data_IF_566219505162
#
_entry.id   IF_566219505162
#
_cell.length_a   1.000
_cell.length_b   1.000
_cell.length_c   1.000
_cell.angle_alpha   90.00
_cell.angle_beta   90.00
_cell.angle_gamma   90.00
#
_symmetry.space_group_name_H-M   'P 1'
#
loop_
_entity.id
_entity.type
_entity.pdbx_description
1 polymer ?
#
# COMPACT_ATOMS: atom_id res chain seq x y z
N UNK A 1 89.81 -18.88 -67.17
CA UNK A 1 88.45 -19.97 -66.24
C UNK A 1 88.24 -18.83 -65.23
N UNK A 2 86.94 -18.23 -65.46
CA UNK A 2 86.14 -18.59 -64.29
C UNK A 2 84.96 -17.10 -64.76
N UNK A 3 83.74 -17.64 -65.23
CA UNK A 3 82.85 -16.63 -65.68
C UNK A 3 81.88 -16.72 -64.19
N UNK A 4 81.62 -15.19 -63.78
CA UNK A 4 81.03 -15.26 -62.89
C UNK A 4 79.56 -15.24 -63.64
N UNK A 5 78.17 -15.90 -63.29
CA UNK A 5 76.69 -15.54 -63.59
C UNK A 5 76.32 -14.52 -62.49
N UNK A 6 75.76 -13.94 -62.86
CA UNK A 6 75.05 -12.65 -62.23
C UNK A 6 73.10 -12.62 -63.11
N UNK A 7 72.28 -13.39 -62.35
CA UNK A 7 71.07 -13.10 -62.90
C UNK A 7 70.23 -13.63 -62.07
N UNK A 8 70.00 -12.73 -60.53
CA UNK A 8 68.51 -13.37 -60.27
C UNK A 8 67.91 -12.42 -58.76
N UNK A 9 68.04 -11.25 -59.38
CA UNK A 9 67.35 -10.00 -58.02
C UNK A 9 66.56 -9.06 -58.71
N UNK A 10 65.35 -9.49 -58.86
CA UNK A 10 64.05 -8.43 -58.95
C UNK A 10 62.92 -9.02 -58.42
N UNK A 11 62.18 -10.15 -57.80
CA UNK A 11 61.54 -10.56 -57.06
C UNK A 11 61.10 -10.78 -55.81
N UNK A 12 62.09 -10.02 -55.11
CA UNK A 12 61.88 -10.35 -53.74
C UNK A 12 61.08 -9.24 -53.20
N UNK A 13 61.12 -7.79 -53.99
CA UNK A 13 60.09 -6.50 -53.86
C UNK A 13 58.58 -6.80 -53.54
N UNK A 14 58.00 -6.97 -54.87
CA UNK A 14 56.88 -7.24 -54.54
C UNK A 14 56.28 -8.31 -54.06
N UNK A 15 56.97 -9.01 -53.29
CA UNK A 15 56.24 -10.08 -52.30
C UNK A 15 56.29 -9.42 -51.27
N UNK A 16 57.12 -8.44 -50.83
CA UNK A 16 57.02 -7.55 -48.95
C UNK A 16 55.73 -7.05 -49.03
N UNK A 17 55.68 -6.16 -50.78
CA UNK A 17 54.44 -5.16 -50.25
C UNK A 17 52.87 -5.70 -50.47
N UNK A 18 53.06 -7.05 -50.58
CA UNK A 18 51.71 -7.44 -50.51
C UNK A 18 51.77 -8.32 -49.31
N UNK A 19 52.60 -9.00 -48.93
CA UNK A 19 52.45 -8.72 -46.90
C UNK A 19 52.23 -8.08 -46.55
N UNK A 20 52.79 -6.68 -46.83
CA UNK A 20 52.86 -5.65 -45.93
C UNK A 20 51.08 -4.87 -46.20
N UNK A 21 50.74 -5.04 -47.29
CA UNK A 21 49.04 -4.59 -47.74
C UNK A 21 48.48 -5.40 -47.14
N UNK A 22 48.40 -6.82 -47.14
CA UNK A 22 47.60 -7.51 -46.34
C UNK A 22 47.76 -8.04 -44.47
N UNK A 23 48.81 -7.34 -44.34
CA UNK A 23 49.09 -6.63 -42.84
C UNK A 23 48.18 -5.78 -42.57
N UNK A 24 48.28 -4.71 -43.26
CA UNK A 24 47.78 -3.30 -43.15
C UNK A 24 45.85 -3.58 -43.17
N UNK A 25 45.37 -4.37 -44.33
CA UNK A 25 44.08 -4.91 -44.34
C UNK A 25 43.46 -5.41 -43.64
N UNK A 26 44.17 -6.44 -42.81
CA UNK A 26 44.22 -7.04 -41.52
C UNK A 26 43.92 -6.39 -40.50
N UNK A 27 44.72 -5.43 -40.28
CA UNK A 27 44.70 -4.52 -38.94
C UNK A 27 43.66 -3.24 -39.13
N UNK A 28 43.34 -3.44 -40.00
CA UNK A 28 41.87 -2.31 -40.72
C UNK A 28 40.47 -3.23 -40.03
N UNK A 29 41.17 -4.32 -40.91
CA UNK A 29 39.60 -5.25 -40.81
C UNK A 29 39.30 -5.68 -39.45
N UNK A 30 40.29 -5.98 -38.30
CA UNK A 30 40.71 -6.33 -37.42
C UNK A 30 40.01 -4.98 -36.08
N UNK A 31 40.25 -3.75 -36.57
CA UNK A 31 40.64 -2.77 -36.05
C UNK A 31 39.19 -2.31 -35.95
N UNK A 32 38.24 -2.44 -36.77
CA UNK A 32 36.88 -1.85 -36.51
C UNK A 32 36.02 -3.14 -36.08
N UNK A 33 36.43 -2.92 -35.07
CA UNK A 33 34.91 -3.75 -33.68
C UNK A 33 33.86 -2.16 -33.62
N UNK A 34 33.26 -2.71 -34.55
CA UNK A 34 31.87 -1.87 -33.97
C UNK A 34 31.21 -2.12 -32.88
N UNK A 35 31.27 -1.38 -31.90
CA UNK A 35 31.53 -0.88 -30.24
C UNK A 35 29.73 -0.60 -30.60
N UNK A 36 28.82 -1.97 -30.40
CA UNK A 36 27.34 -1.65 -30.50
C UNK A 36 27.01 -0.41 -29.82
N UNK A 37 26.30 0.55 -29.86
CA UNK A 37 26.25 1.83 -29.30
C UNK A 37 25.38 0.95 -27.34
N UNK A 38 25.84 1.14 -26.47
CA UNK A 38 25.35 0.82 -25.06
C UNK A 38 23.93 1.28 -25.17
N UNK A 39 23.01 -0.13 -24.92
CA UNK A 39 21.57 0.13 -24.86
C UNK A 39 21.39 1.01 -24.36
N UNK A 40 20.44 1.88 -24.70
CA UNK A 40 20.06 3.35 -23.41
C UNK A 40 19.49 2.46 -22.36
N UNK A 41 19.84 2.93 -21.14
CA UNK A 41 19.47 2.21 -19.81
C UNK A 41 18.01 2.24 -19.64
N UNK A 42 17.54 1.34 -18.66
CA UNK A 42 16.34 1.10 -19.04
C UNK A 42 15.82 2.69 -17.89
N UNK A 43 14.25 3.10 -18.01
CA UNK A 43 13.89 4.08 -17.75
C UNK A 43 13.82 3.50 -15.88
N UNK A 44 14.11 4.44 -14.85
CA UNK A 44 13.97 4.14 -13.33
C UNK A 44 12.48 3.47 -13.82
N UNK A 45 11.90 2.72 -12.78
CA UNK A 45 11.04 2.04 -12.46
C UNK A 45 9.93 2.86 -11.99
N UNK A 46 8.40 3.32 -11.83
CA UNK A 46 7.69 4.16 -11.42
C UNK A 46 7.88 3.83 -9.90
N UNK A 47 7.69 5.10 -9.17
CA UNK A 47 7.56 4.97 -7.41
C UNK A 47 6.56 3.97 -7.04
N UNK A 48 5.21 3.87 -7.41
CA UNK A 48 4.54 2.52 -6.91
C UNK A 48 5.10 1.28 -7.09
N UNK A 49 5.75 1.16 -8.20
CA UNK A 49 6.51 0.02 -8.24
C UNK A 49 7.89 -0.36 -7.44
N UNK A 50 8.57 0.62 -7.35
CA UNK A 50 9.70 0.91 -6.15
C UNK A 50 9.04 0.82 -4.45
N UNK A 51 8.36 0.98 -4.35
CA UNK A 51 7.44 1.16 -3.03
C UNK A 51 7.04 -0.71 -2.65
N UNK A 52 6.31 -1.16 -3.82
CA UNK A 52 5.77 -2.27 -4.07
C UNK A 52 7.18 -3.19 -3.65
N UNK A 53 8.16 -3.01 -4.44
CA UNK A 53 9.48 -3.54 -4.50
C UNK A 53 10.00 -4.27 -2.86
N UNK A 54 10.42 -2.80 -2.67
CA UNK A 54 10.99 -2.42 -0.78
C UNK A 54 9.90 -2.93 0.37
N UNK A 55 8.58 -2.80 -0.18
CA UNK A 55 7.62 -3.49 0.91
C UNK A 55 7.97 -4.78 1.08
N UNK A 56 7.96 -5.60 -0.05
CA UNK A 56 8.12 -6.76 -0.35
C UNK A 56 9.63 -6.98 0.16
N UNK A 57 10.54 -6.74 0.09
CA UNK A 57 11.69 -7.11 0.83
C UNK A 57 12.18 -6.98 1.98
N UNK A 58 11.65 -6.28 2.73
CA UNK A 58 11.58 -5.74 4.05
C UNK A 58 11.00 -6.92 4.64
N UNK A 59 9.12 -6.68 4.21
CA UNK A 59 8.50 -8.01 4.77
C UNK A 59 9.15 -9.22 4.57
N UNK A 60 10.13 -9.79 3.81
CA UNK A 60 10.60 -11.47 3.70
C UNK A 60 12.08 -11.30 4.79
N UNK A 61 12.52 -9.76 4.61
CA UNK A 61 13.77 -9.86 5.57
C UNK A 61 13.06 -9.86 7.44
N UNK A 62 12.22 -9.40 7.84
CA UNK A 62 11.06 -9.02 9.12
C UNK A 62 11.03 -10.59 9.32
N UNK A 63 10.41 -11.48 8.04
CA UNK A 63 10.49 -12.90 8.01
C UNK A 63 11.01 -13.78 8.73
N UNK A 64 12.47 -13.69 7.73
CA UNK A 64 13.62 -14.20 8.15
C UNK A 64 13.78 -14.08 9.30
N UNK A 65 14.37 -12.91 10.16
CA UNK A 65 14.22 -12.85 11.41
C UNK A 65 13.28 -13.41 12.30
N UNK A 66 11.70 -13.21 11.61
CA UNK A 66 10.69 -13.22 13.22
C UNK A 66 11.11 -15.04 13.39
N UNK A 67 11.48 -15.87 11.85
CA UNK A 67 11.72 -17.03 11.93
C UNK A 67 13.34 -17.99 12.96
N UNK A 68 13.98 -16.91 12.68
CA UNK A 68 15.20 -17.06 13.44
C UNK A 68 14.87 -16.79 14.95
N UNK A 69 14.00 -15.96 15.01
CA UNK A 69 13.79 -15.90 16.57
C UNK A 69 13.14 -17.05 17.50
N UNK A 70 12.02 -17.49 16.05
CA UNK A 70 11.47 -18.26 16.82
C UNK A 70 11.79 -19.76 16.88
N UNK A 71 12.85 -19.83 16.21
CA UNK A 71 13.79 -21.13 16.51
C UNK A 71 14.82 -21.49 17.63
N UNK A 72 14.94 -20.26 18.67
CA UNK A 72 15.74 -20.27 19.70
C UNK A 72 14.82 -19.79 20.86
N UNK A 73 13.44 -19.62 20.94
CA UNK A 73 12.99 -19.49 22.24
C UNK A 73 12.03 -20.56 22.31
N UNK A 74 12.15 -20.41 23.91
CA UNK A 74 11.83 -21.81 24.49
C UNK A 74 10.46 -21.87 25.24
N UNK A 75 10.12 -20.63 25.23
CA UNK A 75 8.64 -20.40 26.33
C UNK A 75 7.76 -19.07 26.08
N UNK A 76 6.54 -19.68 26.01
CA UNK A 76 5.88 -18.16 26.57
C UNK A 76 5.14 -17.85 25.31
N UNK A 77 4.15 -16.99 25.50
CA UNK A 77 2.96 -15.76 24.81
C UNK A 77 3.87 -15.12 23.47
N UNK A 78 5.27 -15.13 24.08
CA UNK A 78 6.24 -14.23 22.93
C UNK A 78 6.40 -15.14 22.22
N UNK A 79 6.45 -16.53 22.00
CA UNK A 79 6.51 -17.20 21.22
C UNK A 79 5.11 -17.23 19.81
N UNK A 80 4.24 -17.43 20.65
CA UNK A 80 2.96 -17.49 19.80
C UNK A 80 2.84 -16.06 18.90
N UNK A 81 3.14 -14.73 19.76
CA UNK A 81 3.33 -13.36 18.85
C UNK A 81 4.27 -13.30 17.65
N UNK A 82 5.74 -14.39 17.90
CA UNK A 82 5.89 -14.38 16.65
C UNK A 82 5.60 -14.91 15.98
N UNK A 83 4.80 -16.14 16.15
CA UNK A 83 3.89 -17.22 14.74
C UNK A 83 2.96 -16.39 14.28
N UNK A 84 2.38 -15.60 14.89
CA UNK A 84 1.33 -14.55 14.04
C UNK A 84 2.17 -13.40 13.28
N UNK A 85 3.50 -12.99 13.90
CA UNK A 85 3.87 -12.25 13.14
C UNK A 85 4.33 -12.91 11.74
N UNK A 86 4.81 -13.88 11.78
CA UNK A 86 5.64 -14.71 10.95
C UNK A 86 4.28 -15.16 9.57
N UNK A 87 3.15 -15.25 10.23
CA UNK A 87 2.33 -15.77 9.15
C UNK A 87 1.55 -14.35 8.82
N UNK A 88 1.39 -13.37 9.47
CA UNK A 88 0.79 -11.80 8.81
C UNK A 88 2.13 -11.74 7.72
N UNK A 89 3.05 -11.58 7.78
CA UNK A 89 4.24 -10.93 6.87
C UNK A 89 4.76 -12.05 5.39
N UNK A 90 3.89 -13.45 5.78
CA UNK A 90 4.13 -14.24 4.45
C UNK A 90 2.87 -13.83 3.51
N UNK A 91 1.58 -13.51 4.12
CA UNK A 91 0.47 -12.89 3.40
C UNK A 91 0.89 -11.98 3.01
N UNK A 92 1.42 -11.16 3.95
CA UNK A 92 1.79 -9.31 3.17
C UNK A 92 2.57 -9.64 1.99
N UNK A 93 3.84 -10.81 2.12
CA UNK A 93 4.80 -10.72 1.22
C UNK A 93 4.18 -11.29 -0.20
N UNK A 94 3.21 -12.52 0.22
CA UNK A 94 2.81 -13.09 -1.10
C UNK A 94 1.50 -12.65 -1.51
N UNK A 95 1.34 -11.32 -1.20
CA UNK A 95 -0.18 -10.49 -1.82
C UNK A 95 0.63 -9.06 -2.53
N UNK A 96 2.07 -8.89 -2.19
CA UNK A 96 3.08 -8.13 -3.17
C UNK A 96 4.01 -8.78 -4.08
N UNK A 97 3.61 -10.05 -4.31
CA UNK A 97 3.97 -10.53 -5.28
C UNK A 97 2.98 -10.02 -6.46
N UNK A 98 4.09 -9.73 -7.81
CA UNK A 98 3.34 -9.90 -8.96
C UNK A 98 3.25 -10.92 -9.58
N UNK A 99 2.17 -11.34 -10.72
CA UNK A 99 1.92 -12.62 -10.98
C UNK A 99 3.25 -13.13 -11.85
N UNK A 100 3.84 -12.37 -12.65
CA UNK A 100 4.71 -12.66 -13.42
C UNK A 100 5.58 -13.03 -13.02
N UNK A 101 6.21 -12.27 -11.68
CA UNK A 101 7.74 -12.42 -10.95
C UNK A 101 7.78 -13.81 -10.55
N UNK A 102 6.47 -14.54 -10.41
CA UNK A 102 6.53 -15.68 -9.58
C UNK A 102 7.02 -17.03 -10.98
N UNK A 103 6.96 -16.71 -12.17
CA UNK A 103 7.56 -17.62 -13.07
C UNK A 103 8.58 -17.34 -13.75
N UNK A 104 9.12 -16.30 -13.52
CA UNK A 104 10.60 -16.17 -13.45
C UNK A 104 11.83 -16.44 -12.78
N UNK A 105 11.31 -16.98 -11.68
CA UNK A 105 12.15 -17.58 -10.72
C UNK A 105 13.09 -19.09 -10.56
N UNK A 106 12.93 -19.04 -12.08
CA UNK A 106 13.88 -20.67 -12.83
C UNK A 106 14.99 -20.68 -13.24
N UNK A 107 15.44 -19.22 -13.33
CA UNK A 107 16.75 -18.66 -13.62
C UNK A 107 18.13 -18.90 -12.41
N UNK A 108 19.31 -19.98 -12.86
CA UNK A 108 20.45 -20.04 -11.37
C UNK A 108 21.17 -19.03 -11.71
N UNK A 109 20.96 -18.02 -10.34
CA UNK A 109 21.80 -17.01 -9.87
C UNK A 109 23.04 -17.55 -9.82
N UNK A 110 24.05 -16.74 -10.29
CA UNK A 110 25.59 -16.80 -10.16
C UNK A 110 26.33 -16.53 -8.77
N UNK A 111 27.09 -17.46 -8.23
CA UNK A 111 27.23 -17.80 -6.77
C UNK A 111 28.73 -16.76 -6.99
N UNK A 112 28.05 -15.53 -5.85
CA UNK A 112 28.91 -14.45 -5.01
C UNK A 112 29.19 -14.73 -4.25
N UNK A 113 30.96 -14.65 -4.17
CA UNK A 113 31.84 -14.91 -2.57
C UNK A 113 31.05 -14.33 -1.56
N UNK A 114 31.18 -15.29 -0.58
CA UNK A 114 30.90 -14.93 0.75
C UNK A 114 31.87 -13.88 1.93
N UNK A 115 31.96 -13.10 2.29
CA UNK A 115 32.28 -12.02 3.19
C UNK A 115 32.15 -12.16 4.43
N UNK A 116 32.80 -12.73 4.94
CA UNK A 116 33.07 -13.08 6.86
C UNK A 116 32.82 -11.96 7.09
N UNK A 117 31.58 -11.73 8.05
CA UNK A 117 30.71 -10.66 8.40
C UNK A 117 31.12 -10.99 9.86
N UNK A 118 31.06 -10.22 10.93
CA UNK A 118 31.24 -10.66 12.49
C UNK A 118 29.82 -11.06 12.78
N UNK A 119 29.85 -11.98 13.57
CA UNK A 119 28.43 -12.36 14.02
C UNK A 119 27.47 -11.77 14.13
N UNK A 120 26.30 -11.03 13.57
CA UNK A 120 25.54 -10.53 13.55
C UNK A 120 24.66 -10.10 15.31
N UNK A 121 24.90 -9.21 16.00
CA UNK A 121 23.91 -9.28 17.35
C UNK A 121 22.53 -9.72 16.97
N UNK A 122 22.30 -10.56 17.95
CA UNK A 122 20.89 -11.66 18.06
C UNK A 122 19.74 -10.49 17.82
N UNK A 123 19.13 -10.48 16.74
CA UNK A 123 17.84 -9.74 17.04
C UNK A 123 16.77 -10.17 18.35
N UNK A 124 15.98 -9.26 19.05
CA UNK A 124 15.45 -9.58 20.13
C UNK A 124 13.71 -9.45 19.61
N UNK A 125 12.82 -9.88 20.71
CA UNK A 125 11.65 -9.62 19.99
C UNK A 125 10.74 -8.27 19.96
N UNK A 126 11.61 -7.47 21.47
CA UNK A 126 11.86 -6.12 21.03
C UNK A 126 11.80 -5.46 19.77
N UNK A 127 13.26 -5.86 19.47
CA UNK A 127 14.08 -4.93 18.41
C UNK A 127 13.29 -5.67 16.65
N UNK A 128 12.81 -7.08 17.30
CA UNK A 128 11.66 -7.47 15.78
C UNK A 128 10.59 -6.11 15.70
N UNK A 129 9.91 -6.02 17.39
CA UNK A 129 8.81 -5.23 17.04
C UNK A 129 8.97 -3.64 16.71
N UNK A 130 10.11 -3.14 16.89
CA UNK A 130 10.70 -1.72 16.39
C UNK A 130 10.67 -1.71 15.02
N UNK A 131 11.47 -2.93 14.43
CA UNK A 131 11.70 -3.29 12.84
C UNK A 131 10.58 -2.91 12.07
N UNK A 132 9.77 -4.22 12.94
CA UNK A 132 8.01 -4.01 12.26
C UNK A 132 7.23 -2.74 12.46
N UNK A 133 7.34 -1.82 13.52
CA UNK A 133 6.48 -0.49 13.21
C UNK A 133 7.24 0.50 12.56
N UNK A 134 8.35 0.32 12.18
CA UNK A 134 9.36 1.38 11.12
C UNK A 134 8.78 0.94 10.04
N UNK A 135 9.07 -0.19 9.41
CA UNK A 135 8.61 -0.68 8.08
C UNK A 135 6.86 -0.55 7.83
N UNK A 136 6.15 -0.76 8.94
CA UNK A 136 4.91 -0.40 9.10
C UNK A 136 4.32 0.92 8.89
N UNK A 137 5.11 2.06 9.48
CA UNK A 137 5.47 3.80 9.20
C UNK A 137 5.35 3.75 8.07
N UNK A 138 6.65 2.95 7.19
CA UNK A 138 7.39 3.41 6.06
C UNK A 138 6.19 2.90 4.80
N UNK A 139 5.60 1.99 4.95
CA UNK A 139 4.22 1.45 3.98
C UNK A 139 3.06 2.35 3.73
N UNK A 140 2.97 2.89 5.13
CA UNK A 140 1.75 3.76 5.23
C UNK A 140 1.84 5.35 4.67
N UNK A 141 3.80 5.58 4.92
CA UNK A 141 4.03 6.95 4.14
C UNK A 141 4.01 6.51 2.37
N UNK A 142 3.97 5.54 2.14
CA UNK A 142 4.32 5.58 1.10
C UNK A 142 2.89 4.75 0.08
N UNK A 143 2.62 4.46 0.90
CA UNK A 143 0.61 4.65 0.37
C UNK A 143 -0.16 6.17 -0.10
N UNK A 144 0.64 6.91 0.91
CA UNK A 144 0.01 8.26 0.43
C UNK A 144 0.14 8.41 -1.18
N UNK A 145 1.39 8.35 -1.99
CA UNK A 145 1.90 8.77 -2.59
C UNK A 145 1.43 7.72 -4.28
N UNK A 146 1.14 6.35 -3.70
CA UNK A 146 1.58 5.30 -4.60
C UNK A 146 -0.12 5.36 -4.62
N UNK A 147 -0.21 4.48 -6.46
CA UNK A 147 -1.23 4.01 -7.58
C UNK A 147 -2.24 3.52 -6.38
N UNK A 148 -4.09 4.30 -6.99
CA UNK A 148 -5.01 3.42 -6.23
C UNK A 148 -4.97 2.18 -5.45
N UNK A 149 -5.12 0.74 -6.34
CA UNK A 149 -4.84 -0.18 -5.69
C UNK A 149 -3.83 -0.31 -4.61
N UNK A 150 -2.47 -0.16 -5.43
CA UNK A 150 -1.30 0.16 -4.04
C UNK A 150 -1.17 0.67 -3.49
N UNK A 151 -2.09 1.75 -3.31
CA UNK A 151 -1.81 2.60 -2.14
C UNK A 151 -3.16 1.89 -1.04
N UNK A 152 -4.24 1.13 -1.29
CA UNK A 152 -4.58 0.53 -0.58
C UNK A 152 -4.47 -0.46 0.55
N UNK A 153 -3.20 -1.62 -0.28
CA UNK A 153 -2.61 -2.93 -0.41
C UNK A 153 -1.49 -2.20 0.77
N UNK A 154 -0.43 -1.30 0.23
CA UNK A 154 0.71 -0.55 1.38
C UNK A 154 -0.46 -0.29 2.36
N UNK A 155 -1.16 0.36 2.73
CA UNK A 155 -2.12 1.20 4.21
C UNK A 155 -2.39 0.48 4.67
N UNK A 156 -3.03 -1.18 4.49
CA UNK A 156 -3.66 -2.26 4.71
C UNK A 156 -2.32 -3.14 5.66
N UNK A 157 -1.47 -3.45 4.83
CA UNK A 157 -0.15 -3.93 5.35
C UNK A 157 0.72 -3.22 6.22
N UNK A 158 0.83 -1.86 6.35
CA UNK A 158 1.82 -0.63 7.11
C UNK A 158 0.81 -0.77 8.76
N UNK A 159 -0.37 -1.04 8.13
CA UNK A 159 -1.69 -0.65 9.32
C UNK A 159 -1.60 -1.97 10.64
N UNK A 160 -1.32 -2.99 9.48
CA UNK A 160 -1.35 -4.66 10.29
C UNK A 160 0.22 -4.61 11.11
N UNK A 161 0.87 -4.16 10.27
CA UNK A 161 2.10 -3.97 10.78
C UNK A 161 2.73 -3.38 11.98
N UNK A 162 1.95 -1.97 12.03
CA UNK A 162 2.12 -1.32 13.23
C UNK A 162 1.27 -2.08 14.63
N UNK A 163 0.38 -2.60 14.28
CA UNK A 163 -0.88 -3.22 15.05
C UNK A 163 0.37 -4.62 15.87
N UNK A 164 0.82 -5.10 14.45
CA UNK A 164 1.58 -6.47 15.17
C UNK A 164 2.68 -5.97 15.99
N UNK A 165 3.38 -4.79 15.98
CA UNK A 165 4.51 -4.36 16.63
C UNK A 165 4.15 -4.06 17.95
N UNK A 166 2.92 -3.48 18.27
CA UNK A 166 2.42 -3.16 19.50
C UNK A 166 1.97 -4.50 20.10
N UNK A 167 1.25 -5.76 19.40
CA UNK A 167 1.24 -6.68 20.16
C UNK A 167 2.19 -7.21 21.00
N UNK A 168 3.48 -7.59 19.56
CA UNK A 168 4.85 -7.81 20.05
C UNK A 168 5.63 -7.62 20.86
N UNK A 169 5.85 -6.32 21.24
CA UNK A 169 6.57 -4.99 22.29
C UNK A 169 5.36 -5.14 22.92
N UNK A 170 4.48 -5.61 23.47
CA UNK A 170 3.64 -5.78 25.24
C UNK A 170 3.77 -7.27 25.10
N UNK A 171 3.75 -8.58 24.30
CA UNK A 171 4.22 -9.71 24.86
C UNK A 171 5.59 -9.50 25.27
N UNK A 172 6.65 -8.72 24.93
CA UNK A 172 8.01 -8.86 25.34
C UNK A 172 8.17 -7.61 26.71
N UNK A 173 7.34 -7.31 27.25
CA UNK A 173 7.32 -6.52 28.32
C UNK A 173 7.77 -5.05 27.91
N UNK A 174 7.86 -4.61 26.82
CA UNK A 174 8.59 -3.38 26.25
C UNK A 174 7.67 -2.42 25.34
N UNK A 175 6.25 -1.99 25.91
CA UNK A 175 5.55 -1.67 24.94
C UNK A 175 5.30 -0.25 24.61
N UNK A 176 6.55 0.24 25.56
CA UNK A 176 7.29 1.59 25.24
C UNK A 176 8.26 1.81 23.71
N UNK A 177 8.51 0.45 23.39
CA UNK A 177 9.87 0.73 22.22
C UNK A 177 8.81 0.85 20.72
N UNK A 178 7.62 1.13 20.61
CA UNK A 178 7.10 1.12 19.61
C UNK A 178 6.17 2.29 19.75
N UNK A 179 5.91 2.67 20.59
CA UNK A 179 4.94 3.92 20.82
C UNK A 179 5.28 5.38 19.95
N UNK A 180 6.72 5.29 20.51
CA UNK A 180 7.13 6.48 19.71
C UNK A 180 7.22 6.30 18.15
N UNK A 181 7.21 5.32 17.49
CA UNK A 181 7.25 5.12 16.27
C UNK A 181 5.98 5.15 15.40
N UNK A 182 5.12 4.27 15.96
CA UNK A 182 3.57 4.30 15.34
C UNK A 182 2.70 5.55 15.34
N UNK A 183 3.38 6.65 15.88
CA UNK A 183 2.41 7.64 15.57
C UNK A 183 2.48 8.72 14.24
N UNK A 184 2.88 8.37 13.45
CA UNK A 184 3.69 9.30 12.26
C UNK A 184 2.69 9.46 11.37
N UNK A 185 1.60 9.39 11.27
CA UNK A 185 0.71 10.39 10.33
C UNK A 185 -0.60 11.08 11.39
N UNK A 186 -0.52 12.27 11.10
CA UNK A 186 -1.59 13.42 12.35
C UNK A 186 -3.03 13.27 11.31
N UNK A 187 -3.32 12.84 11.54
CA UNK A 187 -4.79 13.16 10.88
C UNK A 187 -5.58 14.29 10.51
N UNK A 188 -5.02 14.69 9.62
CA UNK A 188 -5.24 15.63 8.95
C UNK A 188 -6.92 15.20 8.78
N UNK A 189 -7.61 16.83 9.27
CA UNK A 189 -9.53 16.65 8.36
C UNK A 189 -9.22 16.68 6.97
N UNK A 190 -10.35 16.24 6.08
CA UNK A 190 -9.72 16.44 4.66
C UNK A 190 -9.98 17.83 4.91
N UNK A 191 -9.13 18.84 4.31
CA UNK A 191 -8.79 19.96 4.72
C UNK A 191 -9.85 20.71 3.60
N UNK A 192 -10.53 21.19 4.00
CA UNK A 192 -11.69 21.85 3.18
C UNK A 192 -11.53 23.38 2.62
N UNK A 193 -10.16 24.09 3.62
CA UNK A 193 -10.43 25.08 2.94
C UNK A 193 -8.96 25.84 2.58
N UNK A 194 -8.22 25.16 1.78
CA UNK A 194 -6.87 25.05 1.19
C UNK A 194 -7.25 26.12 -0.35
N UNK A 195 -8.16 25.86 -0.75
CA UNK A 195 -8.61 26.36 -2.06
C UNK A 195 -8.16 28.10 -2.20
N UNK A 196 -8.92 28.55 -0.67
CA UNK A 196 -8.81 29.84 -0.84
C UNK A 196 -7.49 31.10 -0.21
N UNK A 197 -6.06 30.66 -0.46
CA UNK A 197 -5.36 32.01 0.21
C UNK A 197 -3.85 31.89 -0.52
N UNK A 198 -3.48 31.83 -1.78
CA UNK A 198 -2.44 32.23 -2.33
C UNK A 198 -2.84 33.28 -3.52
N UNK A 199 -3.49 34.35 -3.16
CA UNK A 199 -3.27 35.97 -4.27
C UNK A 199 -2.28 36.83 -3.29
N UNK A 200 -1.57 37.38 -4.28
CA UNK A 200 -0.89 38.47 -3.89
C UNK A 200 -1.69 39.42 -3.76
N UNK A 201 -1.29 40.71 -2.67
CA UNK A 201 -1.96 41.99 -3.12
C UNK A 201 -2.21 42.51 -3.99
N UNK A 202 -2.55 43.31 -4.85
CA UNK A 202 -2.53 44.30 -6.32
C UNK A 202 -3.14 45.48 -5.07
N UNK A 203 -2.41 46.59 -5.40
CA UNK A 203 -2.85 47.91 -5.37
C UNK A 203 -4.31 48.26 -5.63
N UNK A 204 -5.11 49.65 -5.06
CA UNK A 204 -6.15 50.02 -5.41
C UNK A 204 -6.33 50.83 -6.88
N UNK A 205 -6.89 50.45 -7.65
CA UNK A 205 -7.28 51.31 -8.73
C UNK A 205 -7.35 51.23 -10.22
N UNK A 206 -8.20 50.36 -10.21
CA UNK A 206 -9.27 50.59 -12.08
C UNK A 206 -10.09 50.16 -12.16
N UNK A 207 -10.71 51.00 -12.91
CA UNK A 207 -12.64 50.89 -12.59
C UNK A 207 -12.88 49.37 -14.02
N UNK A 208 -13.67 48.52 -13.51
CA UNK A 208 -14.56 47.57 -14.59
C UNK A 208 -13.64 46.61 -15.59
N UNK A 209 -14.43 45.82 -16.49
CA UNK A 209 -15.52 45.32 -16.25
C UNK A 209 -16.29 43.79 -15.82
N UNK A 210 -17.07 43.25 -15.73
CA UNK A 210 -17.32 41.84 -16.17
C UNK A 210 -16.95 40.55 -15.63
N UNK A 211 -17.65 40.25 -14.29
CA UNK A 211 -17.36 38.20 -13.92
C UNK A 211 -16.76 37.45 -14.68
N UNK A 212 -16.13 36.43 -14.58
CA UNK A 212 -15.53 35.68 -15.69
C UNK A 212 -15.88 34.24 -14.12
N UNK A 213 -16.88 33.25 -14.58
CA UNK A 213 -16.99 31.95 -14.00
C UNK A 213 -17.17 31.55 -12.61
N UNK A 214 -18.69 31.17 -12.63
CA UNK A 214 -19.24 30.22 -11.22
C UNK A 214 -18.33 28.96 -11.43
N UNK A 215 -18.01 28.64 -10.26
CA UNK A 215 -17.29 27.69 -9.88
C UNK A 215 -17.89 26.46 -10.24
N UNK A 216 -17.14 26.00 -11.45
CA UNK A 216 -18.12 24.52 -11.87
C UNK A 216 -18.97 23.78 -11.06
N UNK A 217 -20.16 23.83 -10.78
CA UNK A 217 -21.47 23.32 -10.58
C UNK A 217 -21.31 21.77 -11.13
N UNK A 218 -21.27 20.54 -9.83
CA UNK A 218 -21.14 19.42 -10.50
C UNK A 218 -22.19 18.93 -11.34
N UNK A 219 -21.72 18.68 -12.22
CA UNK A 219 -22.25 18.32 -13.71
C UNK A 219 -23.32 17.05 -13.30
N UNK A 220 -24.67 17.72 -12.88
CA UNK A 220 -25.50 16.72 -12.75
C UNK A 220 -25.68 15.25 -13.84
N UNK A 221 -25.03 14.09 -13.78
CA UNK A 221 -25.25 13.42 -14.55
C UNK A 221 -26.92 12.59 -13.60
N UNK A 222 -27.69 12.72 -14.55
CA UNK A 222 -28.74 11.63 -13.56
C UNK A 222 -28.61 9.99 -13.65
N UNK A 223 -28.33 9.85 -12.08
CA UNK A 223 -27.77 8.28 -11.69
C UNK A 223 -28.76 7.57 -11.83
N UNK A 224 -29.22 7.05 -12.79
CA UNK A 224 -30.03 5.63 -13.48
C UNK A 224 -29.82 4.97 -12.12
N UNK A 225 -30.06 5.31 -10.94
CA UNK A 225 -30.32 3.64 -9.86
C UNK A 225 -31.96 3.82 -9.73
N UNK A 226 -32.74 3.37 -10.76
CA UNK A 226 -34.11 3.24 -10.87
C UNK A 226 -33.82 1.61 -9.91
N UNK A 227 -34.43 1.32 -9.09
CA UNK A 227 -35.35 0.03 -8.59
C UNK A 227 -34.84 -1.14 -9.35
N UNK A 228 -34.12 -1.86 -8.11
CA UNK A 228 -34.48 -3.23 -8.24
C UNK A 228 -35.57 -3.67 -7.89
N UNK A 229 -36.73 -3.82 -9.18
CA UNK A 229 -38.23 -4.53 -8.87
C UNK A 229 -37.86 -5.87 -9.68
N UNK A 230 -37.78 -6.74 -9.26
CA UNK A 230 -37.86 -8.12 -9.99
C UNK A 230 -38.93 -8.10 -10.88
N UNK A 231 -38.54 -8.88 -11.83
CA UNK A 231 -38.41 -9.36 -13.00
C UNK A 231 -38.06 -9.37 -14.00
N UNK A 232 -36.77 -9.85 -14.67
CA UNK A 232 -37.61 -10.33 -16.34
C UNK A 232 -35.70 -10.54 -17.00
N UNK A 233 -35.53 -11.72 -16.97
CA UNK A 233 -35.43 -12.84 -18.01
C UNK A 233 -35.08 -12.01 -19.61
N UNK A 234 -34.17 -11.44 -19.70
CA UNK A 234 -33.71 -11.51 -21.58
C UNK A 234 -32.16 -10.77 -21.32
N UNK A 235 -31.62 -11.23 -22.03
CA UNK A 235 -30.20 -11.38 -22.36
C UNK A 235 -29.30 -10.19 -22.53
N UNK A 236 -29.79 -9.19 -21.95
CA UNK A 236 -28.56 -7.93 -22.56
C UNK A 236 -27.35 -8.30 -21.36
N UNK A 237 -26.33 -7.66 -21.99
CA UNK A 237 -25.03 -7.79 -21.58
C UNK A 237 -25.01 -6.70 -20.63
N UNK A 238 -25.04 -6.41 -19.67
CA UNK A 238 -24.98 -4.99 -18.44
C UNK A 238 -23.42 -4.79 -19.13
N UNK A 239 -23.48 -3.50 -19.42
CA UNK A 239 -21.88 -2.87 -19.75
C UNK A 239 -21.76 -3.15 -18.33
N UNK A 240 -20.01 -3.05 -18.18
CA UNK A 240 -19.44 -3.50 -17.17
C UNK A 240 -19.36 -2.17 -16.21
N UNK A 241 -19.28 -2.37 -15.02
CA UNK A 241 -19.57 -0.78 -13.85
C UNK A 241 -18.78 -0.54 -14.53
N UNK A 242 -18.72 0.71 -14.43
CA UNK A 242 -17.50 2.08 -14.94
C UNK A 242 -16.49 1.96 -13.45
N UNK A 243 -15.34 2.21 -13.71
CA UNK A 243 -14.46 2.62 -11.92
C UNK A 243 -16.03 3.26 -10.92
N UNK A 244 -15.75 2.69 -10.03
CA UNK A 244 -16.37 3.63 -9.02
C UNK A 244 -15.96 4.74 -8.83
N UNK A 245 -16.49 5.96 -8.65
CA UNK A 245 -16.04 7.23 -8.26
C UNK A 245 -15.67 7.79 -6.67
N UNK A 246 -14.55 8.18 -6.66
CA UNK A 246 -14.02 8.64 -5.22
C UNK A 246 -15.55 9.34 -4.25
N UNK A 247 -16.07 9.83 -5.07
CA UNK A 247 -17.50 10.81 -4.02
C UNK A 247 -18.24 9.58 -3.66
N UNK A 248 -18.65 8.48 -4.49
CA UNK A 248 -19.13 7.11 -4.47
C UNK A 248 -18.66 6.59 -2.98
N UNK A 249 -17.49 6.43 -3.07
CA UNK A 249 -16.61 5.59 -1.82
C UNK A 249 -16.95 6.29 -0.77
N UNK A 250 -16.78 7.77 -0.87
CA UNK A 250 -16.83 8.24 0.55
C UNK A 250 -18.60 9.19 1.29
N UNK A 251 -19.19 8.42 0.19
CA UNK A 251 -20.46 8.08 0.49
C UNK A 251 -20.86 6.62 1.01
N UNK A 252 -20.05 5.87 0.29
CA UNK A 252 -20.42 4.33 0.76
C UNK A 252 -19.62 4.57 2.63
N UNK A 253 -18.70 5.44 3.03
CA UNK A 253 -17.97 5.13 4.15
C UNK A 253 -18.87 6.02 5.10
N UNK A 254 -19.50 6.96 4.73
CA UNK A 254 -20.52 7.74 5.40
C UNK A 254 -21.58 6.51 5.86
N UNK A 255 -22.18 6.07 5.21
CA UNK A 255 -23.22 5.24 5.54
C UNK A 255 -22.91 3.86 6.40
N UNK A 256 -21.32 3.43 6.11
CA UNK A 256 -20.74 2.32 6.79
C UNK A 256 -20.23 3.15 8.37
N UNK A 257 -20.07 4.38 8.40
CA UNK A 257 -20.18 5.25 9.63
C UNK A 257 -21.20 5.44 10.72
N UNK A 258 -22.31 5.70 9.31
CA UNK A 258 -23.41 5.72 10.51
C UNK A 258 -24.19 4.29 11.06
N UNK A 259 -24.32 3.30 10.09
CA UNK A 259 -24.14 2.17 10.72
C UNK A 259 -23.24 1.77 12.28
N UNK A 260 -21.90 2.23 12.15
CA UNK A 260 -21.00 2.23 13.58
C UNK A 260 -21.86 3.01 14.38
N UNK A 261 -21.98 4.34 13.97
CA UNK A 261 -23.03 5.30 15.21
C UNK A 261 -24.26 4.43 16.00
N UNK A 262 -25.21 3.68 14.99
CA UNK A 262 -26.13 3.14 15.62
C UNK A 262 -25.80 2.03 16.17
N UNK A 263 -24.87 1.09 16.05
CA UNK A 263 -24.56 -0.20 16.80
C UNK A 263 -23.69 0.27 17.79
N UNK A 264 -22.73 1.61 17.85
CA UNK A 264 -22.57 1.74 18.75
C UNK A 264 -23.66 2.37 20.32
N UNK A 265 -24.87 3.32 19.88
CA UNK A 265 -25.77 3.75 20.10
C UNK A 265 -26.58 2.50 21.20
N UNK A 266 -26.87 1.50 20.38
CA UNK A 266 -27.77 0.22 20.56
C UNK A 266 -26.33 -0.38 21.86
N UNK A 267 -25.20 -0.34 22.22
CA UNK A 267 -24.21 -1.16 22.86
C UNK A 267 -24.19 -0.43 24.08
N UNK A 268 -24.19 1.02 23.90
CA UNK A 268 -23.96 1.60 25.68
C UNK A 268 -24.72 1.40 26.84
N UNK A 269 -25.96 0.95 26.60
CA UNK A 269 -26.84 0.46 27.53
C UNK A 269 -26.72 -0.86 28.18
N UNK A 270 -26.10 -1.31 27.58
CA UNK A 270 -25.49 -2.89 27.55
C UNK A 270 -24.36 -3.16 28.30
N UNK A 271 -23.22 -2.55 27.43
CA UNK A 271 -21.85 -2.59 27.84
C UNK A 271 -21.58 -2.53 29.32
N UNK A 272 -20.20 -3.18 29.94
CA UNK A 272 -19.90 -3.18 31.82
C UNK A 272 -19.18 -1.40 31.59
N UNK A 273 -19.77 -1.35 32.86
CA UNK A 273 -19.13 0.75 33.10
C UNK A 273 -17.95 1.12 32.93
N UNK A 274 -16.76 -0.07 32.65
CA UNK A 274 -15.25 0.18 32.07
C UNK A 274 -15.20 0.13 31.06
N UNK A 275 -16.24 -0.29 29.63
CA UNK A 275 -15.92 -0.03 28.29
C UNK A 275 -17.26 0.76 28.13
N UNK A 276 -17.94 1.53 29.05
CA UNK A 276 -18.71 2.33 28.36
C UNK A 276 -18.30 3.66 27.97
N UNK A 277 -17.33 3.99 28.90
CA UNK A 277 -16.10 5.33 28.57
C UNK A 277 -15.54 5.05 27.00
N UNK A 278 -14.80 4.47 27.05
CA UNK A 278 -14.04 4.36 26.03
C UNK A 278 -15.01 4.38 24.46
N UNK A 279 -16.39 3.76 24.58
CA UNK A 279 -17.29 3.21 23.62
C UNK A 279 -17.96 4.65 23.14
N UNK A 280 -18.23 5.19 24.71
CA UNK A 280 -18.71 7.09 24.04
C UNK A 280 -17.92 8.23 22.96
N UNK A 281 -16.72 7.95 23.55
CA UNK A 281 -15.57 8.22 22.72
C UNK A 281 -15.07 8.16 21.57
N UNK A 282 -15.94 6.84 21.23
CA UNK A 282 -15.82 6.58 20.08
C UNK A 282 -16.95 6.85 19.19
N UNK A 283 -17.69 6.27 19.66
CA UNK A 283 -18.76 6.76 19.49
C UNK A 283 -18.90 8.63 19.02
N UNK A 284 -18.69 9.19 19.41
CA UNK A 284 -18.52 10.91 19.24
C UNK A 284 -17.29 10.93 17.65
N UNK A 285 -16.03 9.70 17.93
CA UNK A 285 -15.72 9.85 16.49
C UNK A 285 -16.75 9.22 15.50
N UNK A 286 -16.94 8.26 15.44
CA UNK A 286 -17.85 8.16 14.41
C UNK A 286 -18.79 9.04 13.61
N UNK A 287 -19.32 9.94 14.83
CA UNK A 287 -20.40 11.24 14.62
C UNK A 287 -19.31 12.16 13.54
N UNK A 288 -18.40 12.84 14.00
CA UNK A 288 -17.45 13.30 13.13
C UNK A 288 -16.84 12.99 12.29
N UNK A 289 -16.59 11.50 12.15
CA UNK A 289 -15.96 10.83 10.77
C UNK A 289 -17.31 10.45 9.57
N UNK A 290 -18.83 10.66 10.00
CA UNK A 290 -19.90 10.75 9.10
C UNK A 290 -19.76 12.48 8.61
N UNK A 291 -19.31 13.05 9.56
CA UNK A 291 -19.71 14.74 9.04
C UNK A 291 -18.77 14.82 7.96
N UNK A 292 -17.49 14.96 8.22
CA UNK A 292 -16.30 14.53 7.55
C UNK A 292 -16.03 14.02 5.97
N UNK A 293 -16.84 12.67 5.96
CA UNK A 293 -16.82 11.65 5.02
C UNK A 293 -18.14 12.32 4.12
N UNK A 294 -19.30 12.70 4.41
CA UNK A 294 -20.03 13.17 3.97
C UNK A 294 -19.85 15.00 3.39
N UNK A 295 -18.74 15.49 3.80
CA UNK A 295 -18.20 16.95 3.12
C UNK A 295 -17.59 16.19 1.89
N UNK A 296 -16.46 15.92 2.40
CA UNK A 296 -15.48 15.39 1.37
C UNK A 296 -16.64 14.65 -0.03
N UNK A 297 -17.32 13.51 0.89
CA UNK A 297 -18.29 13.14 -1.13
C UNK A 297 -19.04 13.80 -1.42
N UNK A 298 -19.49 15.49 -1.37
CA UNK A 298 -19.70 16.84 -1.85
C UNK A 298 -18.46 17.19 -2.62
N UNK A 299 -17.73 17.14 -1.89
CA UNK A 299 -17.00 17.88 -2.89
C UNK A 299 -16.36 16.99 -4.02
N UNK A 300 -16.49 15.65 -3.83
CA UNK A 300 -16.38 14.43 -4.72
C UNK A 300 -17.42 14.80 -5.99
N UNK A 301 -18.14 15.41 -5.24
CA UNK A 301 -19.29 15.91 -6.54
C UNK A 301 -21.03 14.28 -6.28
N UNK A 302 -20.28 13.62 -4.80
CA UNK A 302 -21.86 12.47 -4.97
C UNK A 302 -22.64 13.26 -3.87
N UNK A 303 -23.75 12.80 -3.75
CA UNK A 303 -24.75 13.21 -3.33
C UNK A 303 -24.54 12.05 -1.79
N UNK A 304 -24.62 12.82 0.00
CA UNK A 304 -24.33 12.07 0.81
C UNK A 304 -25.84 11.08 0.48
N UNK A 305 -26.07 9.95 1.02
CA UNK A 305 -26.57 8.92 1.43
C UNK A 305 -27.60 9.31 1.99
N UNK A 306 -29.07 9.16 1.85
CA UNK A 306 -30.01 9.64 3.27
C UNK A 306 -29.80 8.93 4.31
N UNK A 307 -30.00 9.28 5.43
CA UNK A 307 -29.40 8.60 6.92
C UNK A 307 -31.04 7.50 6.65
N UNK A 308 -30.79 6.43 7.04
CA UNK A 308 -31.68 5.49 7.39
C UNK A 308 -32.39 5.36 8.96
N UNK A 309 -33.42 5.59 9.16
CA UNK A 309 -34.25 5.16 10.37
C UNK A 309 -33.96 4.38 11.17
N UNK A 310 -33.20 3.26 10.85
CA UNK A 310 -32.34 2.12 11.58
C UNK A 310 -31.34 1.08 10.83
N UNK A 311 -30.81 0.13 11.37
CA UNK A 311 -30.38 -0.65 10.88
C UNK A 311 -30.40 -1.90 11.62
N UNK A 312 -29.99 -3.29 10.96
CA UNK A 312 -29.80 -4.28 11.35
C UNK A 312 -28.84 -5.06 11.58
N UNK A 313 -28.64 -4.72 13.45
CA UNK A 313 -27.80 -5.70 14.02
C UNK A 313 -27.70 -7.39 13.81
N UNK A 314 -26.29 -7.55 13.63
CA UNK A 314 -26.50 -9.29 13.83
C UNK A 314 -26.90 -9.90 14.93
N UNK A 315 -28.26 -10.99 15.45
CA UNK A 315 -28.30 -11.65 16.60
C UNK A 315 -28.22 -11.85 17.57
N UNK A 316 -26.69 -11.54 17.35
CA UNK A 316 -26.03 -12.14 18.82
C UNK A 316 -25.20 -10.97 19.60
N UNK A 317 -25.81 -9.52 18.98
CA UNK A 317 -24.85 -8.32 18.87
C UNK A 317 -25.34 -7.93 20.39
N UNK A 318 -26.89 -8.27 20.93
CA UNK A 318 -27.16 -7.76 22.31
C UNK A 318 -27.05 -8.96 23.10
N UNK A 319 -26.44 -9.64 23.16
CA UNK A 319 -25.71 -10.94 23.87
C UNK A 319 -24.44 -10.27 24.38
N UNK A 320 -23.34 -10.22 23.37
CA UNK A 320 -22.38 -9.90 23.20
C UNK A 320 -21.74 -8.31 22.82
N UNK A 321 -22.05 -7.21 23.27
CA UNK A 321 -21.83 -6.13 22.54
C UNK A 321 -20.29 -6.18 22.29
N UNK A 322 -19.53 -5.74 23.36
CA UNK A 322 -18.11 -5.92 22.71
C UNK A 322 -17.39 -6.26 21.15
N UNK A 323 -18.27 -7.76 20.88
CA UNK A 323 -18.13 -8.79 19.92
C UNK A 323 -18.74 -7.97 19.00
N UNK A 324 -20.21 -7.65 19.17
CA UNK A 324 -20.93 -6.94 18.11
C UNK A 324 -20.00 -6.11 17.42
N UNK A 325 -19.40 -5.20 18.53
CA UNK A 325 -18.97 -3.75 17.56
C UNK A 325 -17.81 -4.11 17.43
N UNK A 326 -16.75 -5.02 17.94
CA UNK A 326 -15.47 -5.76 17.11
C UNK A 326 -16.09 -6.16 15.51
N UNK A 327 -17.07 -6.72 15.32
CA UNK A 327 -17.36 -6.56 14.21
C UNK A 327 -17.92 -6.20 13.25
N UNK A 328 -19.01 -4.92 13.90
CA UNK A 328 -18.76 -3.32 13.24
C UNK A 328 -18.08 -2.56 12.93
N UNK A 329 -16.75 -2.59 13.55
CA UNK A 329 -15.78 -1.89 13.41
C UNK A 329 -14.53 -2.61 12.35
N UNK A 330 -14.87 -3.52 12.46
CA UNK A 330 -14.02 -5.14 11.43
C UNK A 330 -14.78 -4.40 10.07
N UNK A 331 -16.26 -4.40 9.89
CA UNK A 331 -16.85 -4.38 8.80
C UNK A 331 -16.62 -2.87 8.51
N UNK A 332 -15.58 -1.51 8.78
CA UNK A 332 -15.83 -0.74 8.00
C UNK A 332 -14.46 -0.40 7.44
N UNK A 333 -13.73 -1.29 7.52
CA UNK A 333 -12.43 -1.44 7.17
C UNK A 333 -12.35 -1.51 5.55
N UNK A 334 -13.29 -2.41 4.77
CA UNK A 334 -13.01 -2.25 3.34
C UNK A 334 -13.55 -1.21 2.65
N UNK A 335 -14.39 -0.07 3.64
CA UNK A 335 -14.63 1.60 2.97
C UNK A 335 -13.82 2.20 3.62
N UNK A 336 -13.16 1.96 4.33
CA UNK A 336 -11.89 2.90 4.09
C UNK A 336 -10.84 2.33 3.06
N UNK A 337 -10.53 1.35 3.07
CA UNK A 337 -9.64 0.46 1.64
C UNK A 337 -9.89 1.13 0.18
N UNK A 338 -11.37 1.47 0.08
CA UNK A 338 -11.64 1.65 -1.07
C UNK A 338 -11.69 3.55 -1.34
N UNK A 339 -11.53 3.80 -0.08
CA UNK A 339 -11.57 5.59 -0.10
C UNK A 339 -9.74 5.58 -0.17
N UNK A 340 -9.22 4.59 0.48
CA UNK A 340 -7.74 5.10 0.01
C UNK A 340 -7.01 4.74 -1.41
N UNK A 341 -7.93 3.54 -2.07
CA UNK A 341 -7.75 3.44 -3.78
C UNK A 341 -8.67 4.48 -4.17
N UNK A 342 -9.67 5.36 -4.11
CA UNK A 342 -9.95 6.25 -5.26
C UNK A 342 -9.71 7.13 -4.75
N UNK A 343 -9.60 7.54 -3.89
CA UNK A 343 -8.91 9.21 -3.52
C UNK A 343 -7.36 9.23 -3.57
N UNK A 344 -7.04 10.98 -3.44
CA UNK A 344 -5.55 11.33 -3.42
C UNK A 344 -5.46 12.01 -2.94
N UNK A 345 -4.21 12.62 -2.06
CA UNK A 345 -3.80 14.00 -1.54
C UNK A 345 -4.39 13.51 0.11
N UNK A 346 -4.82 14.79 0.42
CA UNK A 346 -4.97 14.88 1.53
C UNK A 346 -6.63 14.16 1.98
N UNK A 347 -7.46 13.36 1.05
CA UNK A 347 -8.47 12.81 1.35
C UNK A 347 -7.86 11.43 1.63
N UNK A 348 -6.83 11.00 0.55
CA UNK A 348 -6.29 9.62 1.05
C UNK A 348 -5.69 9.62 2.32
N UNK A 349 -4.80 10.89 2.78
CA UNK A 349 -4.22 10.37 4.15
C UNK A 349 -4.88 10.78 5.29
N UNK A 350 -6.04 11.61 5.23
CA UNK A 350 -7.16 10.79 5.86
C UNK A 350 -7.70 9.74 6.18
N UNK A 351 -7.89 8.92 5.05
CA UNK A 351 -8.56 7.70 5.15
C UNK A 351 -7.64 7.09 5.33
N UNK A 352 -6.29 6.96 4.83
CA UNK A 352 -5.31 6.07 5.59
C UNK A 352 -5.36 6.04 7.20
N UNK A 353 -5.43 7.84 7.83
CA UNK A 353 -5.44 7.79 9.36
C UNK A 353 -6.80 7.21 9.95
N UNK A 354 -8.07 7.00 9.13
CA UNK A 354 -9.18 6.60 9.58
C UNK A 354 -9.35 4.70 9.49
N UNK A 355 -8.47 4.45 8.48
CA UNK A 355 -7.84 2.84 8.49
C UNK A 355 -7.21 2.40 9.74
N UNK A 356 -6.17 2.74 9.99
CA UNK A 356 -5.75 2.60 11.27
C UNK A 356 -6.42 2.76 12.47
N UNK A 357 -7.24 3.72 12.21
CA UNK A 357 -7.95 4.46 13.67
C UNK A 357 -9.23 2.81 14.04
N UNK A 358 -9.22 2.33 13.09
CA UNK A 358 -10.75 1.66 12.78
C UNK A 358 -10.18 0.21 13.22
N UNK A 359 -8.86 -0.10 12.39
CA UNK A 359 -7.65 -1.44 12.86
C UNK A 359 -7.81 -1.37 14.36
N UNK A 360 -7.33 -0.17 14.71
CA UNK A 360 -7.36 -0.19 16.74
C UNK A 360 -8.27 -0.32 17.36
N UNK A 361 -9.73 -0.01 16.89
CA UNK A 361 -10.84 0.42 17.57
C UNK A 361 -11.26 -1.43 17.14
N UNK A 362 -10.89 -2.09 16.19
CA UNK A 362 -11.44 -3.22 16.00
C UNK A 362 -10.76 -4.62 16.83
N UNK A 363 -9.36 -4.41 17.22
CA UNK A 363 -8.53 -5.11 17.85
C UNK A 363 -8.74 -4.47 19.43
N UNK A 364 -9.14 -3.40 19.87
CA UNK A 364 -10.23 -3.04 20.92
C UNK A 364 -10.78 -3.47 21.97
N UNK A 365 -12.30 -3.58 20.59
CA UNK A 365 -13.06 -4.97 20.74
C UNK A 365 -12.88 -6.55 21.10
N UNK A 366 -11.29 -6.53 20.71
CA UNK A 366 -11.23 -7.95 20.80
C UNK A 366 -11.59 -8.24 18.99
N UNK A 367 -11.58 -7.99 18.00
CA UNK A 367 -11.74 -8.81 16.79
C UNK A 367 -10.44 -8.50 15.97
N UNK A 368 -10.35 -9.34 15.17
CA UNK A 368 -9.20 -9.62 14.07
C UNK A 368 -9.43 -8.35 12.94
N UNK A 369 -8.17 -7.69 12.93
CA UNK A 369 -8.64 -6.86 11.65
C UNK A 369 -8.03 -7.56 10.40
N UNK A 370 -7.50 -8.65 10.20
CA UNK A 370 -6.82 -9.66 9.18
C UNK A 370 -5.08 -9.18 9.02
N UNK A 371 -4.86 -9.76 7.79
CA UNK A 371 -3.11 -9.60 7.45
C UNK A 371 -2.91 -8.13 6.58
N UNK A 372 -4.27 -8.05 5.82
CA UNK A 372 -4.12 -6.61 5.43
C UNK A 372 -5.54 -6.31 5.78
N UNK A 373 -5.75 -5.08 6.93
CA UNK A 373 -7.22 -3.95 7.29
C UNK A 373 -7.33 -3.12 5.87
N UNK A 374 -8.51 -3.77 5.04
CA UNK A 374 -9.39 -2.97 4.22
C UNK A 374 -8.92 -3.64 3.48
N UNK A 375 -8.53 -4.53 2.94
CA UNK A 375 -8.84 -5.50 1.52
C UNK A 375 -9.10 -7.04 2.13
N UNK A 376 -10.53 -7.46 1.63
CA UNK A 376 -10.71 -8.70 1.38
C UNK A 376 -9.71 -9.63 0.55
N UNK A 377 -9.01 -10.44 1.30
CA UNK A 377 -7.65 -11.48 0.65
C UNK A 377 -8.67 -12.63 0.45
N UNK A 378 -8.47 -13.23 -0.74
CA UNK A 378 -9.07 -14.70 -0.86
C UNK A 378 -7.16 -15.02 -0.50
N UNK A 379 -6.24 -15.64 0.68
CA UNK A 379 -5.77 -16.61 0.89
C UNK A 379 -5.19 -17.53 0.30
N UNK A 380 -6.60 -18.17 -0.19
CA UNK A 380 -5.95 -19.21 -1.08
C UNK A 380 -5.52 -19.36 -2.36
N UNK A 381 -5.88 -18.04 -3.00
CA UNK A 381 -5.56 -17.26 -4.36
C UNK A 381 -4.17 -16.74 -4.25
N UNK A 382 -3.26 -16.60 -3.49
CA UNK A 382 -2.31 -15.89 -3.30
C UNK A 382 -1.41 -16.88 -3.75
N UNK A 383 0.28 -16.20 -4.39
CA UNK A 383 1.06 -17.06 -5.09
C UNK A 383 1.69 -17.50 -4.22
N UNK A 384 2.63 -18.71 -4.18
CA UNK A 384 3.82 -19.04 -2.90
C UNK A 384 4.38 -18.27 -3.50
N UNK A 385 5.37 -18.28 -1.97
CA UNK A 385 6.25 -17.35 -1.97
C UNK A 385 7.65 -18.74 -2.32
N UNK A 386 8.70 -17.88 -3.39
CA UNK A 386 9.58 -18.52 -3.81
C UNK A 386 10.38 -19.17 -2.60
N UNK A 387 11.28 -19.99 -2.38
CA UNK A 387 12.16 -20.60 -1.19
C UNK A 387 13.39 -19.89 -1.15
#
# INVERSE_FOLDING_TARGET
>A
MNDDNQENRPRMRYFRYAVLSLTALLVLSLGFALVPADPPEPPAPPFTEQARAAALADALELRAAGLQLAGGTADGGAAAGLDRVVTLLTIQARALLLPEAAAASTAPSPATATPTTPAPASMTAAGLATALAASGTERLRDAAPADGGMARLLAGAGTAQVLAAQELAAAAGSPDAVAAVGRAVPGGTPNVSEAASTAPAADPGATAPATPGSPSACPLVPSRQAAVSEKAQSGEQVPPPGPAAPGSALAALAAAELEAVYGYQAALARLPEDAAGPASEFLRRHQDLVEDAEAASRLHCAVPPPQEPGYVLEPGFLAAPAAGLAQLEAATLPAYGDVVALTDGSARTWAIAGLQAAAERTVHWGGDPGAVPGILLDETRLPLLPE
#
